data_IF_464686978493
#
_entry.id   IF_464686978493
#
_cell.length_a   1.000
_cell.length_b   1.000
_cell.length_c   1.000
_cell.angle_alpha   90.00
_cell.angle_beta   90.00
_cell.angle_gamma   90.00
#
_symmetry.space_group_name_H-M   'P 1'
#
loop_
_entity.id
_entity.type
_entity.pdbx_description
1 polymer ?
#
# COMPACT_ATOMS: atom_id res chain seq x y z
N UNK A 1 -29.61 47.65 1.28
CA UNK A 1 -30.65 46.12 0.83
C UNK A 1 -29.91 45.07 1.01
N UNK A 2 -30.03 44.11 2.02
CA UNK A 2 -29.43 43.57 2.15
C UNK A 2 -29.66 41.92 1.27
N UNK A 3 -28.81 41.06 0.75
CA UNK A 3 -29.15 39.73 0.26
C UNK A 3 -28.25 38.91 0.35
N UNK A 4 -28.40 38.50 1.26
CA UNK A 4 -27.73 36.83 1.44
C UNK A 4 -28.52 36.00 0.58
N UNK A 5 -27.74 35.19 0.19
CA UNK A 5 -28.67 33.70 -0.52
C UNK A 5 -27.45 32.91 -0.90
N UNK A 6 -27.15 32.14 -0.02
CA UNK A 6 -26.38 30.49 0.04
C UNK A 6 -26.89 29.96 -1.06
N UNK A 7 -25.76 29.59 -2.10
CA UNK A 7 -25.54 27.96 -2.47
C UNK A 7 -24.45 27.36 -2.67
N UNK A 8 -23.91 26.78 -1.70
CA UNK A 8 -22.45 25.94 -1.96
C UNK A 8 -23.11 24.62 -2.27
N UNK A 9 -23.58 24.49 -3.65
CA UNK A 9 -24.00 23.18 -4.38
C UNK A 9 -23.40 22.52 -5.05
N UNK A 10 -21.75 22.29 -4.90
CA UNK A 10 -21.33 21.62 -5.76
C UNK A 10 -20.05 20.64 -5.09
N UNK A 11 -20.74 20.23 -3.56
CA UNK A 11 -19.58 19.34 -3.02
C UNK A 11 -21.07 17.77 -3.60
N UNK A 12 -20.60 17.91 -4.81
CA UNK A 12 -20.91 16.47 -5.72
C UNK A 12 -19.74 15.39 -5.68
N UNK A 13 -20.31 14.67 -4.78
CA UNK A 13 -19.29 12.89 -4.86
C UNK A 13 -17.45 13.38 -4.58
N UNK A 14 -17.13 14.01 -3.46
CA UNK A 14 -16.21 13.13 -3.15
C UNK A 14 -16.03 11.69 -3.21
N UNK A 15 -15.40 10.79 -4.24
CA UNK A 15 -15.30 9.78 -3.84
C UNK A 15 -15.42 9.09 -2.49
N UNK A 16 -15.90 7.94 -2.20
CA UNK A 16 -15.44 7.76 -0.96
C UNK A 16 -14.49 7.14 -1.33
N UNK A 17 -13.44 7.58 -0.81
CA UNK A 17 -11.78 6.79 -0.65
C UNK A 17 -11.87 5.85 -0.12
N UNK A 18 -12.14 4.36 -0.75
CA UNK A 18 -11.68 2.90 -0.64
C UNK A 18 -10.68 3.13 0.01
N UNK A 19 -10.40 3.69 1.55
CA UNK A 19 -9.26 3.32 2.25
C UNK A 19 -9.02 2.28 2.17
N UNK A 20 -7.97 1.83 1.53
CA UNK A 20 -7.46 0.53 1.35
C UNK A 20 -6.86 0.71 2.84
N UNK A 21 -6.99 -0.27 3.96
CA UNK A 21 -6.48 0.03 5.06
C UNK A 21 -4.97 -0.19 5.36
N UNK A 22 -4.55 0.28 4.29
CA UNK A 22 -2.68 0.10 4.42
C UNK A 22 -2.55 1.40 3.07
N UNK A 23 -2.36 2.51 3.40
CA UNK A 23 -1.81 3.41 2.56
C UNK A 23 0.01 3.19 2.14
N UNK A 24 0.43 3.54 0.76
CA UNK A 24 1.51 3.44 -0.04
C UNK A 24 2.65 3.99 0.94
N UNK A 25 2.50 4.49 1.97
CA UNK A 25 3.74 4.46 2.95
C UNK A 25 3.72 3.46 4.02
N UNK A 26 2.28 2.83 4.27
CA UNK A 26 2.53 1.85 5.09
C UNK A 26 2.86 0.52 4.54
N UNK A 27 2.66 -0.18 2.90
CA UNK A 27 3.40 -0.66 2.17
C UNK A 27 4.73 -0.81 1.74
N UNK A 28 5.11 0.52 1.97
CA UNK A 28 6.96 0.41 1.83
C UNK A 28 7.56 0.04 2.82
N UNK A 29 6.58 0.88 4.33
CA UNK A 29 7.15 0.12 5.56
C UNK A 29 7.24 -1.50 5.53
N UNK A 30 6.24 -2.31 5.02
CA UNK A 30 6.58 -3.41 5.27
C UNK A 30 7.54 -4.31 4.50
N UNK A 31 7.34 -3.61 2.64
CA UNK A 31 8.89 -4.60 2.26
C UNK A 31 10.35 -4.01 3.35
N UNK A 32 9.92 -2.89 3.88
CA UNK A 32 11.54 -2.58 4.30
C UNK A 32 11.69 -3.69 5.32
N UNK A 33 10.55 -3.94 6.26
CA UNK A 33 10.41 -4.70 7.11
C UNK A 33 10.88 -6.32 6.64
N UNK A 34 10.40 -6.66 5.75
CA UNK A 34 10.97 -7.77 4.85
C UNK A 34 12.28 -8.25 4.62
N UNK A 35 12.96 -6.97 4.23
CA UNK A 35 14.00 -6.86 4.05
C UNK A 35 14.89 -7.14 5.18
N UNK A 36 14.56 -6.73 5.97
CA UNK A 36 15.25 -6.08 7.67
C UNK A 36 15.51 -7.46 7.90
N UNK A 37 13.99 -8.29 8.42
CA UNK A 37 13.81 -9.68 8.75
C UNK A 37 15.05 -10.50 7.95
N UNK A 38 14.85 -10.83 6.74
CA UNK A 38 15.29 -11.58 5.50
C UNK A 38 16.85 -11.63 5.72
N UNK A 39 17.22 -10.50 5.85
CA UNK A 39 18.92 -9.99 6.22
C UNK A 39 19.44 -10.42 7.21
N UNK A 40 18.39 -10.24 8.60
CA UNK A 40 18.91 -10.53 9.82
C UNK A 40 18.88 -12.00 10.17
N UNK A 41 18.25 -12.88 8.66
CA UNK A 41 18.03 -14.09 9.12
C UNK A 41 17.23 -14.93 10.27
N UNK A 42 16.27 -13.56 10.71
CA UNK A 42 15.08 -13.79 11.73
C UNK A 42 14.11 -14.62 11.01
N UNK A 43 13.40 -14.86 9.95
CA UNK A 43 12.49 -15.67 9.61
C UNK A 43 12.80 -16.49 8.28
N UNK A 44 12.14 -17.84 8.39
CA UNK A 44 12.21 -18.95 7.78
C UNK A 44 11.88 -18.48 6.18
N UNK A 45 12.24 -18.96 5.01
CA UNK A 45 12.10 -18.83 3.72
C UNK A 45 10.40 -19.25 3.61
N UNK A 46 9.78 -20.13 4.15
CA UNK A 46 8.82 -20.35 3.69
C UNK A 46 7.59 -18.62 4.47
N UNK A 47 8.31 -17.90 5.46
CA UNK A 47 7.68 -16.98 6.18
C UNK A 47 8.11 -15.83 5.29
N UNK A 48 9.42 -15.81 4.72
CA UNK A 48 9.35 -14.52 3.90
C UNK A 48 8.44 -14.12 2.63
N UNK A 49 8.53 -15.82 1.87
CA UNK A 49 7.52 -16.17 1.06
C UNK A 49 6.38 -15.96 0.73
N UNK A 50 5.58 -15.97 2.39
CA UNK A 50 3.95 -15.67 2.49
C UNK A 50 3.86 -14.02 2.18
N UNK A 51 4.61 -13.88 3.17
CA UNK A 51 4.69 -11.87 3.12
C UNK A 51 4.87 -11.40 1.71
N UNK A 52 6.04 -11.70 1.19
CA UNK A 52 6.13 -11.21 0.25
C UNK A 52 5.10 -11.53 -0.57
N UNK A 53 4.17 -12.91 -0.93
CA UNK A 53 2.81 -12.89 -1.22
C UNK A 53 1.92 -11.91 -0.96
N UNK A 54 1.88 -11.78 0.42
CA UNK A 54 1.04 -10.80 0.72
C UNK A 54 1.27 -9.77 0.16
N UNK A 55 2.28 -9.25 0.16
CA UNK A 55 2.99 -7.62 -0.21
C UNK A 55 2.54 -7.63 -1.71
N UNK A 56 2.26 -8.44 -2.86
CA UNK A 56 1.59 -8.71 -3.84
C UNK A 56 0.21 -8.68 -4.13
N UNK A 57 -0.06 -9.00 -3.24
CA UNK A 57 -1.79 -8.71 -3.22
C UNK A 57 -1.96 -7.68 -3.12
N UNK A 58 -1.37 -6.66 -2.49
CA UNK A 58 -1.29 -5.61 -1.62
C UNK A 58 -1.64 -4.61 -3.06
N UNK A 59 -0.76 -4.93 -3.72
CA UNK A 59 -0.83 -4.52 -5.68
C UNK A 59 -2.07 -3.88 -6.09
N UNK A 60 -3.37 -4.04 -5.61
CA UNK A 60 -4.74 -3.67 -6.43
C UNK A 60 -5.03 -2.03 -5.80
N UNK A 61 -4.37 -1.77 -4.42
CA UNK A 61 -3.97 -0.71 -4.34
C UNK A 61 -2.81 0.34 -4.24
N UNK A 62 -1.80 -0.23 -4.68
CA UNK A 62 -0.15 0.62 -4.54
C UNK A 62 0.58 0.44 -5.84
N UNK A 63 0.77 1.61 -6.07
CA UNK A 63 1.57 1.21 -7.36
C UNK A 63 3.14 0.82 -6.47
N UNK A 64 3.70 -0.44 -6.72
CA UNK A 64 5.19 -0.84 -6.66
C UNK A 64 6.25 -0.28 -7.31
N UNK A 65 7.42 0.47 -7.16
CA UNK A 65 8.51 0.35 -8.49
C UNK A 65 8.79 -0.87 -8.83
N UNK A 66 9.51 -0.57 -10.09
CA UNK A 66 10.04 -1.73 -11.09
C UNK A 66 10.99 -2.66 -9.66
N UNK A 67 11.60 -1.90 -8.80
CA UNK A 67 13.07 -2.51 -8.40
C UNK A 67 12.12 -3.26 -6.66
N UNK A 68 11.31 -2.65 -6.46
CA UNK A 68 9.91 -3.02 -5.27
C UNK A 68 9.67 -4.23 -5.77
N UNK A 69 9.27 -3.99 -7.03
CA UNK A 69 8.24 -5.54 -7.60
C UNK A 69 9.15 -6.68 -7.80
N UNK A 70 10.31 -6.62 -8.28
CA UNK A 70 11.47 -7.65 -8.81
C UNK A 70 12.12 -7.94 -8.13
N UNK A 71 12.22 -6.98 -6.40
CA UNK A 71 12.12 -7.68 -4.74
C UNK A 71 11.68 -8.99 -4.46
N UNK A 72 10.24 -8.33 -3.94
CA UNK A 72 9.43 -8.96 -4.22
C UNK A 72 9.15 -10.68 -5.12
N UNK A 73 9.40 -10.71 -6.32
CA UNK A 73 9.19 -11.46 -7.11
C UNK A 73 10.51 -12.56 -6.30
N UNK A 74 11.87 -11.64 -6.37
CA UNK A 74 13.04 -12.68 -6.03
C UNK A 74 12.37 -13.74 -4.66
N UNK A 75 11.85 -13.08 -3.74
CA UNK A 75 11.12 -13.50 -2.48
C UNK A 75 10.35 -14.67 -2.49
N UNK A 76 9.39 -15.15 -3.93
CA UNK A 76 8.08 -15.69 -4.11
C UNK A 76 8.86 -16.84 -4.76
N UNK A 77 10.07 -16.70 -5.78
CA UNK A 77 10.99 -18.06 -6.16
C UNK A 77 11.31 -19.03 -5.73
#
# INVERSE_FOLDING_TARGET
MARASETPRARLFEPMTTQCPFGAASISLLLHLLIDRTSAHAWSVQRQRVHARALLELDCDHYFSDEELHMLCAFVR
#
